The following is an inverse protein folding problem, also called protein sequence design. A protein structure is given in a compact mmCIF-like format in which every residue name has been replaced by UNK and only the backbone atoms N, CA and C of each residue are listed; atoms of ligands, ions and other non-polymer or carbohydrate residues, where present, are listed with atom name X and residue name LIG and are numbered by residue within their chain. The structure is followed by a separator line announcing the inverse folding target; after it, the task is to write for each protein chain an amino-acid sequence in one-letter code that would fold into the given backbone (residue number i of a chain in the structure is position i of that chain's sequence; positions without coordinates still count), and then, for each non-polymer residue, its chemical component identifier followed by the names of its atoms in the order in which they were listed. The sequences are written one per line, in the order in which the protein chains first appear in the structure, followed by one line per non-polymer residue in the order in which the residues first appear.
data_IF_286644539808
#
_entry.id   IF_286644539808
#
_cell.length_a   1.000
_cell.length_b   1.000
_cell.length_c   1.000
_cell.angle_alpha   90.00
_cell.angle_beta   90.00
_cell.angle_gamma   90.00
#
_symmetry.space_group_name_H-M   'P 1'
#
loop_
_entity.id
_entity.type
_entity.pdbx_description
1 polymer ?
#
# COMPACT_ATOMS: atom_id res chain seq x y z
N UNK A 1 -13.76 -25.74 -0.89
CA UNK A 1 -14.44 -24.93 -0.32
C UNK A 1 -13.67 -23.34 0.08
N UNK A 2 -13.57 -22.54 -0.79
CA UNK A 2 -12.45 -21.52 -0.42
C UNK A 2 -13.30 -20.27 0.32
N UNK A 3 -13.05 -20.67 1.91
CA UNK A 3 -13.75 -19.94 3.54
C UNK A 3 -12.74 -18.58 3.02
N UNK A 4 -13.33 -17.37 2.01
CA UNK A 4 -13.13 -16.35 2.00
C UNK A 4 -13.06 -15.68 3.67
N UNK A 5 -12.20 -15.60 4.38
CA UNK A 5 -11.99 -15.25 5.53
C UNK A 5 -11.63 -13.54 5.41
N UNK A 6 -12.47 -12.72 4.67
CA UNK A 6 -12.59 -11.63 4.75
C UNK A 6 -12.28 -10.91 6.09
N UNK A 7 -11.44 -9.95 6.12
CA UNK A 7 -11.02 -9.21 7.38
C UNK A 7 -12.73 -8.49 7.49
N UNK A 8 -13.03 -9.06 8.42
CA UNK A 8 -14.23 -8.94 9.51
C UNK A 8 -13.94 -7.14 10.28
N UNK A 9 -14.66 -6.55 9.38
CA UNK A 9 -14.87 -4.82 9.56
C UNK A 9 -14.18 -4.92 11.22
N UNK A 10 -13.17 -4.17 11.34
CA UNK A 10 -12.77 -3.36 12.37
C UNK A 10 -13.55 -2.45 12.80
N UNK A 11 -14.21 -2.03 13.90
CA UNK A 11 -15.07 -1.03 13.89
C UNK A 11 -14.55 -0.21 13.40
N UNK A 12 -14.90 1.17 12.63
CA UNK A 12 -14.23 2.38 12.61
C UNK A 12 -14.67 3.09 13.84
N UNK A 13 -12.96 3.27 13.94
CA UNK A 13 -12.60 4.25 14.67
C UNK A 13 -13.10 5.68 14.16
N UNK A 14 -13.96 6.63 14.73
CA UNK A 14 -13.77 7.86 13.98
C UNK A 14 -12.77 8.50 14.73
N UNK A 15 -12.02 8.86 13.48
CA UNK A 15 -10.99 9.50 13.76
C UNK A 15 -11.16 10.91 12.93
N UNK A 16 -10.51 11.98 13.55
CA UNK A 16 -10.18 13.51 13.13
C UNK A 16 -9.55 13.32 12.24
N UNK A 17 -9.54 12.99 10.57
CA UNK A 17 -8.43 12.81 9.36
C UNK A 17 -7.91 11.09 9.50
N UNK A 18 -8.69 10.85 8.47
CA UNK A 18 -8.76 9.41 7.74
C UNK A 18 -6.91 9.29 7.05
N UNK A 19 -6.05 8.75 7.37
CA UNK A 19 -4.35 8.36 6.41
C UNK A 19 -4.62 7.72 5.50
N UNK A 20 -5.46 6.86 6.06
CA UNK A 20 -5.91 5.53 4.94
C UNK A 20 -7.39 5.62 4.92
N UNK A 21 -7.68 5.13 3.40
CA UNK A 21 -9.36 4.87 3.42
C UNK A 21 -9.60 3.60 2.20
N UNK A 22 -9.94 3.09 2.47
CA UNK A 22 -10.28 1.66 1.42
C UNK A 22 -11.59 1.45 1.69
N UNK A 23 -12.53 1.43 0.52
CA UNK A 23 -14.04 0.92 0.35
C UNK A 23 -14.15 0.37 -0.35
N UNK A 24 -14.62 -0.72 -0.26
CA UNK A 24 -15.40 -1.52 -1.34
C UNK A 24 -14.55 -1.71 -2.63
N UNK A 25 -13.11 -2.21 -2.09
CA UNK A 25 -12.06 -2.80 -3.22
C UNK A 25 -12.24 -4.48 -3.17
N UNK A 26 -12.10 -4.57 -4.38
CA UNK A 26 -12.47 -5.71 -5.44
C UNK A 26 -10.89 -6.11 -6.13
N UNK A 27 -10.77 -7.30 -6.14
CA UNK A 27 -9.66 -7.50 -7.50
C UNK A 27 -9.44 -8.92 -7.59
N UNK A 28 -9.59 -9.46 -8.67
CA UNK A 28 -9.33 -10.92 -9.64
C UNK A 28 -7.73 -10.84 -10.06
N UNK A 29 -7.49 -11.73 -9.72
CA UNK A 29 -5.92 -12.24 -10.77
C UNK A 29 -6.57 -13.05 -12.55
N UNK A 30 -5.54 -12.32 -13.89
CA UNK A 30 -6.18 -13.04 -14.52
C UNK A 30 -6.62 -14.41 -14.90
N UNK A 31 -6.02 -15.37 -13.61
CA UNK A 31 -6.22 -16.36 -13.98
C UNK A 31 -7.65 -16.61 -12.91
N UNK A 32 -8.45 -15.93 -12.93
CA UNK A 32 -9.72 -15.56 -12.51
C UNK A 32 -9.64 -16.44 -10.79
N UNK A 33 -8.75 -15.95 -9.72
CA UNK A 33 -8.61 -16.23 -8.51
C UNK A 33 -8.94 -14.99 -7.75
N UNK A 34 -10.40 -14.95 -7.34
CA UNK A 34 -10.92 -13.55 -6.36
C UNK A 34 -9.58 -13.37 -4.85
N UNK A 35 -8.85 -12.83 -5.26
CA UNK A 35 -8.39 -12.00 -4.00
C UNK A 35 -8.85 -10.97 -2.51
N UNK A 36 -9.46 -10.23 -3.15
CA UNK A 36 -10.26 -9.31 -2.61
C UNK A 36 -11.76 -8.93 -2.84
N UNK A 37 -12.55 -9.32 -1.96
CA UNK A 37 -14.09 -9.33 -2.49
C UNK A 37 -14.63 -7.98 -1.55
N UNK A 38 -14.71 -6.86 -1.91
CA UNK A 38 -15.21 -6.05 -1.08
C UNK A 38 -14.82 -5.88 0.12
N UNK A 39 -13.34 -5.43 0.16
CA UNK A 39 -12.56 -5.39 1.37
C UNK A 39 -12.44 -3.63 1.57
N UNK A 40 -13.02 -3.65 2.65
CA UNK A 40 -13.15 -1.74 3.45
C UNK A 40 -12.06 -1.65 4.82
N UNK A 41 -11.63 -0.95 4.71
CA UNK A 41 -10.43 -0.38 5.87
C UNK A 41 -10.43 0.97 5.74
N UNK A 42 -10.03 1.41 7.46
CA UNK A 42 -10.00 2.75 7.73
C UNK A 42 -8.83 3.10 8.57
N UNK A 43 -7.66 3.90 8.26
CA UNK A 43 -6.81 3.66 9.41
C UNK A 43 -6.64 5.19 10.04
N UNK A 44 -6.41 5.95 11.04
CA UNK A 44 -6.29 6.88 11.30
C UNK A 44 -4.38 7.22 11.67
N UNK A 45 -4.25 8.43 11.44
CA UNK A 45 -2.95 8.71 12.30
C UNK A 45 -2.44 8.12 12.99
N UNK A 46 -1.09 7.67 13.33
CA UNK A 46 -0.45 6.86 14.80
C UNK A 46 -1.24 5.59 14.82
N UNK A 47 -1.80 4.82 13.96
CA UNK A 47 -2.35 3.89 13.96
C UNK A 47 -0.78 2.52 13.79
N UNK A 48 -1.19 1.26 14.50
CA UNK A 48 -0.46 0.19 13.67
C UNK A 48 -1.42 -0.72 14.19
N UNK A 49 -1.38 -1.23 12.85
CA UNK A 49 -2.61 -2.75 12.20
C UNK A 49 -1.57 -3.29 12.00
N UNK A 50 -2.13 -4.86 12.10
CA UNK A 50 -2.00 -5.95 12.03
C UNK A 50 -2.76 -6.58 10.93
N UNK A 51 -2.13 -7.18 9.81
CA UNK A 51 -3.28 -8.03 8.94
C UNK A 51 -2.85 -9.64 9.10
N UNK A 52 -3.75 -10.01 9.77
CA UNK A 52 -3.89 -11.47 10.50
C UNK A 52 -4.72 -12.55 9.11
N UNK A 53 -4.05 -13.79 8.89
CA UNK A 53 -5.22 -14.38 7.88
C UNK A 53 -3.83 -15.43 7.26
N UNK A 54 -4.52 -16.98 7.00
CA UNK A 54 -4.07 -17.79 6.06
C UNK A 54 -3.46 -16.87 4.84
N UNK A 55 -2.31 -18.28 4.42
CA UNK A 55 -1.86 -17.77 3.21
C UNK A 55 -2.79 -18.11 2.19
N UNK A 56 -2.87 -17.16 1.07
CA UNK A 56 -3.86 -16.92 -0.11
C UNK A 56 -5.00 -16.03 0.35
N UNK A 57 -5.05 -15.84 1.85
CA UNK A 57 -6.10 -14.66 2.11
C UNK A 57 -6.32 -13.24 1.15
N UNK A 58 -5.54 -12.91 0.37
CA UNK A 58 -5.58 -11.31 0.02
C UNK A 58 -4.48 -10.76 0.42
N UNK A 59 -3.36 -10.81 1.90
CA UNK A 59 -2.92 -9.77 2.50
C UNK A 59 -1.95 -8.88 1.73
N UNK A 60 -0.99 -9.68 0.86
CA UNK A 60 0.21 -8.66 -0.16
C UNK A 60 -0.96 -8.54 -1.23
N UNK A 61 -1.74 -8.53 -1.75
CA UNK A 61 -2.46 -8.35 -2.52
C UNK A 61 -3.23 -7.02 -2.32
N UNK A 62 -3.92 -7.23 -1.35
CA UNK A 62 -4.24 -5.43 -0.30
C UNK A 62 -2.75 -4.38 -0.21
N UNK A 63 -1.67 -4.79 0.48
CA UNK A 63 -0.35 -4.29 0.46
C UNK A 63 -0.20 -3.53 -1.15
N UNK A 64 -0.29 -4.38 -2.01
CA UNK A 64 0.15 -3.87 -3.89
C UNK A 64 -0.99 -2.72 -3.79
N UNK A 65 -2.30 -3.02 -3.73
CA UNK A 65 -3.15 -1.66 -3.73
C UNK A 65 -3.18 -0.52 -3.02
N UNK A 66 -2.18 -0.53 -2.23
CA UNK A 66 -2.02 0.81 -1.38
C UNK A 66 -1.18 1.64 -2.04
N UNK A 67 -0.34 1.21 -2.55
CA UNK A 67 0.52 2.17 -3.08
C UNK A 67 0.62 1.98 -4.63
N UNK A 68 -0.59 1.31 -5.19
CA UNK A 68 -0.90 1.42 -6.51
C UNK A 68 -0.16 0.54 -7.79
N UNK A 69 0.52 -0.64 -7.21
CA UNK A 69 1.14 -1.68 -8.06
C UNK A 69 -0.24 -2.12 -8.39
N UNK A 70 -1.07 -2.39 -7.61
CA UNK A 70 -2.30 -3.33 -8.34
C UNK A 70 -3.06 -2.57 -8.80
N UNK A 71 -4.23 -2.05 -9.40
CA UNK A 71 -5.35 -1.62 -9.37
C UNK A 71 -6.19 -2.39 -9.62
N UNK A 72 -7.53 -2.45 -8.73
CA UNK A 72 -8.74 -3.07 -8.31
C UNK A 72 -10.21 -2.34 -9.30
N UNK A 73 -11.23 -2.52 -8.43
CA UNK A 73 -12.23 -1.73 -8.54
C UNK A 73 -12.70 -1.58 -7.18
N UNK A 74 -12.85 -0.29 -6.98
CA UNK A 74 -13.25 0.40 -5.75
C UNK A 74 -12.39 1.53 -5.30
N UNK A 75 -12.53 2.17 -3.78
CA UNK A 75 -11.86 3.38 -3.60
C UNK A 75 -10.88 3.28 -2.75
N UNK A 76 -10.00 3.78 -2.75
CA UNK A 76 -8.95 3.78 -2.32
C UNK A 76 -8.24 5.51 -2.11
N UNK A 77 -8.08 5.61 -1.12
CA UNK A 77 -7.59 7.27 -0.63
C UNK A 77 -6.46 7.15 0.67
N UNK A 78 -5.59 8.29 0.13
CA UNK A 78 -4.14 7.75 1.25
C UNK A 78 -4.03 9.22 1.47
N UNK A 79 -3.96 10.00 2.95
CA UNK A 79 -4.04 11.67 2.94
C UNK A 79 -4.58 12.54 2.42
N UNK A 80 -5.90 12.12 2.24
CA UNK A 80 -7.04 12.51 1.05
C UNK A 80 -6.68 12.93 -0.17
N UNK A 81 -6.07 12.14 -0.89
CA UNK A 81 -5.95 11.75 -2.22
C UNK A 81 -6.49 10.54 -2.67
N UNK A 82 -7.37 10.61 -4.04
CA UNK A 82 -7.63 9.56 -4.50
C UNK A 82 -6.54 8.47 -5.13
N UNK A 83 -6.49 7.18 -4.97
CA UNK A 83 -5.74 6.51 -5.79
C UNK A 83 -5.86 6.79 -7.32
N UNK A 84 -5.49 7.83 -7.95
CA UNK A 84 -5.78 7.71 -9.48
C UNK A 84 -4.64 8.27 -10.40
N UNK A 85 -4.41 7.51 -11.18
CA UNK A 85 -2.98 7.50 -12.19
C UNK A 85 -2.43 8.77 -12.12
N UNK A 86 -3.13 9.90 -11.98
CA UNK A 86 -2.58 11.57 -11.66
C UNK A 86 -1.71 11.26 -10.25
N UNK A 87 -2.51 10.57 -9.41
CA UNK A 87 -2.29 11.08 -7.71
C UNK A 87 -0.72 9.63 -7.71
N UNK A 88 -0.85 8.93 -8.52
CA UNK A 88 0.47 7.79 -7.95
C UNK A 88 1.66 8.54 -7.21
N UNK A 89 2.30 9.58 -8.13
CA UNK A 89 3.81 10.31 -7.61
C UNK A 89 4.32 10.42 -6.46
N UNK A 90 2.83 11.26 -5.86
CA UNK A 90 2.76 11.78 -4.83
C UNK A 90 2.35 10.88 -3.76
N UNK A 91 1.35 10.00 -4.21
CA UNK A 91 1.11 8.45 -2.84
C UNK A 91 2.08 7.59 -2.91
N UNK A 92 3.00 7.42 -3.67
CA UNK A 92 4.40 6.39 -3.88
C UNK A 92 5.18 7.27 -2.73
N UNK A 93 5.38 8.68 -2.51
CA UNK A 93 6.03 9.57 -2.09
C UNK A 93 5.75 9.32 -0.64
N UNK A 94 4.70 8.88 -0.19
CA UNK A 94 3.87 8.66 1.14
C UNK A 94 3.69 7.32 1.30
N UNK A 95 3.95 6.92 0.66
CA UNK A 95 3.28 4.79 1.09
C UNK A 95 4.92 4.63 0.95
N UNK A 96 5.55 3.60 1.93
CA UNK A 96 6.75 2.89 1.99
C UNK A 96 5.91 1.78 1.82
N UNK A 97 6.84 0.72 1.08
CA UNK A 97 6.34 -0.81 0.80
C UNK A 97 7.62 -1.78 1.01
N UNK A 98 7.60 -2.49 2.17
CA UNK A 98 8.35 -3.42 2.12
C UNK A 98 8.40 -4.78 1.60
N UNK A 99 8.97 -5.23 0.84
CA UNK A 99 8.60 -6.97 0.12
C UNK A 99 8.75 -7.47 1.22
N UNK A 100 8.05 -8.79 1.17
CA UNK A 100 8.62 -10.09 2.02
C UNK A 100 9.80 -10.68 1.51
N UNK A 101 10.66 -10.36 0.17
CA UNK A 101 12.05 -10.96 0.11
C UNK A 101 12.74 -9.16 -0.02
N UNK A 102 13.91 -9.05 0.86
CA UNK A 102 14.63 -8.24 1.04
C UNK A 102 15.17 -7.81 -0.35
N UNK A 103 15.66 -8.90 -0.98
CA UNK A 103 16.32 -9.03 -2.30
C UNK A 103 15.65 -8.41 -3.42
N UNK A 104 14.11 -8.02 -3.60
CA UNK A 104 13.30 -7.69 -4.35
C UNK A 104 13.64 -6.55 -4.30
N UNK A 105 14.11 -5.82 -3.16
CA UNK A 105 14.04 -4.23 -3.05
C UNK A 105 15.41 -3.75 -3.73
N UNK A 106 16.27 -4.71 -4.03
CA UNK A 106 17.56 -4.22 -4.31
C UNK A 106 17.74 -4.16 -5.80
N UNK A 107 18.34 -3.05 -6.49
CA UNK A 107 18.38 -2.92 -7.96
C UNK A 107 19.67 -2.31 -7.96
N UNK A 108 19.84 -1.37 -7.45
CA UNK A 108 21.57 -0.61 -7.67
C UNK A 108 22.44 -1.53 -7.08
N UNK A 109 23.34 -0.94 -7.87
CA UNK A 109 24.99 -1.66 -7.79
C UNK A 109 25.19 -0.90 -6.45
N UNK A 110 25.13 -0.16 -5.76
CA UNK A 110 26.08 0.34 -4.35
C UNK A 110 24.84 0.38 -3.54
N UNK A 111 24.81 0.04 -1.77
CA UNK A 111 24.25 0.67 -1.33
C UNK A 111 23.72 2.22 -0.93
N UNK A 112 24.35 2.79 -1.30
CA UNK A 112 24.17 4.30 -0.86
C UNK A 112 23.17 4.73 -2.17
N UNK A 113 23.11 4.19 -3.31
CA UNK A 113 22.45 4.16 -4.28
C UNK A 113 20.92 4.07 -4.35
N UNK A 114 21.05 3.06 -3.74
CA UNK A 114 19.16 2.27 -3.27
C UNK A 114 18.84 3.13 -2.25
N UNK A 115 19.49 3.67 -1.37
CA UNK A 115 19.45 4.35 -0.13
C UNK A 115 18.57 5.16 -0.63
N UNK A 116 19.36 5.99 -1.32
CA UNK A 116 19.16 7.52 -2.16
C UNK A 116 18.09 7.40 -3.32
N UNK A 117 17.83 6.80 -3.69
CA UNK A 117 16.94 6.35 -4.68
C UNK A 117 15.53 7.08 -4.42
N UNK A 118 14.79 7.04 -3.15
CA UNK A 118 13.64 7.65 -3.33
C UNK A 118 14.10 9.11 -2.68
N UNK A 119 14.56 9.39 -1.84
CA UNK A 119 14.68 11.18 -1.84
C UNK A 119 15.01 11.54 -3.25
N UNK A 120 15.86 11.15 -3.97
CA UNK A 120 16.44 11.95 -4.95
C UNK A 120 15.14 12.10 -5.75
N UNK A 121 14.38 10.63 -5.82
CA UNK A 121 13.34 10.86 -6.63
C UNK A 121 12.03 12.21 -6.36
N UNK A 122 12.25 12.13 -5.30
CA UNK A 122 11.38 13.17 -4.47
C UNK A 122 11.87 14.67 -4.77
N UNK A 123 13.27 14.66 -5.36
CA UNK A 123 13.15 15.81 -6.31
C UNK A 123 14.33 16.74 -5.29
N UNK A 124 14.91 16.01 -4.06
CA UNK A 124 15.67 16.58 -3.17
C UNK A 124 17.15 16.99 -3.40
N UNK A 125 17.55 17.60 -3.26
CA UNK A 125 19.13 18.40 -3.68
C UNK A 125 19.95 17.29 -3.25
N UNK A 126 20.96 16.71 -3.96
CA UNK A 126 22.27 16.19 -3.57
C UNK A 126 22.87 15.70 -2.71
N UNK A 127 23.10 17.30 -2.37
CA UNK A 127 23.77 17.42 -0.48
C UNK A 127 22.87 17.26 0.70
N UNK A 128 21.19 17.22 0.47
CA UNK A 128 20.31 17.10 1.80
C UNK A 128 20.48 15.53 1.55
N UNK A 129 20.03 14.88 0.63
CA UNK A 129 20.46 13.67 0.41
C UNK A 129 21.43 12.95 1.36
N UNK A 130 22.28 13.23 0.99
CA UNK A 130 23.68 12.64 1.47
C UNK A 130 23.93 12.72 3.33
N UNK A 131 22.78 13.79 3.77
CA UNK A 131 22.53 14.46 4.90
C UNK A 131 22.11 13.41 6.00
N UNK A 132 20.72 12.88 4.88
CA UNK A 132 19.94 12.12 5.64
C UNK A 132 20.20 10.73 5.69
#
# INVERSE_FOLDING_TARGET
MPVTHIISSIAPLECEGDVLSVNDLHFSYPDGHVALNGVSLKLCEGDKVALVGPNGAGKSTLMLHLNGILGGKGEVEIAGKKLTRENLPAIRAMVGLVFQNPDDQLFSPTVFEDVAFGPLHMGLPEEEVRMR
#
